data_IF_311977213462
#
_entry.id   IF_311977213462
#
_cell.length_a   1.000
_cell.length_b   1.000
_cell.length_c   1.000
_cell.angle_alpha   90.00
_cell.angle_beta   90.00
_cell.angle_gamma   90.00
#
_symmetry.space_group_name_H-M   'P 1'
#
loop_
_entity.id
_entity.type
_entity.pdbx_description
1 polymer ?
#
# COMPACT_ATOMS: atom_id res chain seq x y z
N UNK A 1 13.16 -1.65 -31.95
CA UNK A 1 12.73 -2.15 -30.57
C UNK A 1 13.06 -3.43 -30.10
N UNK A 2 12.50 -4.21 -31.53
CA UNK A 2 12.52 -5.75 -31.20
C UNK A 2 13.99 -6.72 -30.40
N UNK A 3 14.87 -6.10 -31.43
CA UNK A 3 16.09 -6.39 -31.00
C UNK A 3 16.86 -6.28 -29.51
N UNK A 4 16.53 -4.47 -29.12
CA UNK A 4 16.77 -4.45 -27.65
C UNK A 4 15.89 -5.23 -26.68
N UNK A 5 14.53 -5.22 -26.74
CA UNK A 5 13.91 -6.00 -26.06
C UNK A 5 14.02 -7.45 -26.08
N UNK A 6 14.74 -8.11 -27.02
CA UNK A 6 15.32 -9.42 -26.69
C UNK A 6 16.60 -9.58 -26.50
N UNK A 7 17.65 -8.37 -26.25
CA UNK A 7 18.74 -8.59 -25.82
C UNK A 7 18.37 -8.53 -24.39
N UNK A 8 17.48 -7.49 -23.91
CA UNK A 8 17.23 -7.53 -22.37
C UNK A 8 16.67 -8.72 -21.55
N UNK A 9 15.84 -9.17 -22.48
CA UNK A 9 15.13 -10.33 -22.32
C UNK A 9 16.63 -11.60 -21.94
N UNK A 10 17.31 -11.84 -22.71
CA UNK A 10 18.54 -12.76 -22.88
C UNK A 10 19.20 -12.23 -21.50
N UNK A 11 19.75 -11.19 -21.37
CA UNK A 11 20.32 -10.35 -20.47
C UNK A 11 19.54 -11.15 -19.04
N UNK A 12 18.86 -10.61 -18.87
CA UNK A 12 17.83 -10.95 -17.47
C UNK A 12 17.87 -12.56 -17.44
N UNK A 13 17.48 -13.53 -18.22
CA UNK A 13 17.86 -14.97 -18.21
C UNK A 13 19.03 -15.21 -17.50
N UNK A 14 20.17 -14.61 -18.29
CA UNK A 14 21.07 -14.97 -18.21
C UNK A 14 21.53 -14.71 -15.59
N UNK A 15 20.83 -14.04 -15.62
CA UNK A 15 21.46 -12.90 -14.43
C UNK A 15 20.15 -13.83 -13.58
N UNK A 16 20.09 -15.05 -12.96
CA UNK A 16 18.94 -15.76 -12.34
C UNK A 16 18.63 -15.37 -10.91
N UNK A 17 19.27 -14.07 -10.46
CA UNK A 17 18.99 -13.39 -9.10
C UNK A 17 17.58 -12.36 -9.79
N UNK A 18 17.87 -11.94 -10.88
CA UNK A 18 16.45 -11.27 -11.33
C UNK A 18 15.35 -12.16 -11.61
N UNK A 19 15.51 -13.00 -12.33
CA UNK A 19 14.17 -14.20 -11.98
C UNK A 19 13.73 -14.72 -11.34
N UNK A 20 15.13 -15.08 -9.95
CA UNK A 20 14.38 -15.30 -8.47
C UNK A 20 13.53 -14.49 -8.17
N UNK A 21 13.79 -13.34 -7.80
CA UNK A 21 12.95 -12.22 -7.41
C UNK A 21 11.27 -12.11 -8.00
N UNK A 22 11.61 -12.21 -9.93
CA UNK A 22 10.01 -11.76 -10.25
C UNK A 22 9.54 -13.09 -10.21
N UNK A 23 9.47 -14.42 -9.99
CA UNK A 23 9.01 -15.45 -10.36
C UNK A 23 8.64 -16.34 -9.10
N UNK A 24 9.67 -16.08 -8.21
CA UNK A 24 9.73 -16.84 -6.60
C UNK A 24 8.94 -15.87 -5.22
N UNK A 25 9.90 -14.39 -5.37
CA UNK A 25 9.84 -13.59 -4.55
C UNK A 25 8.83 -13.18 -4.70
N UNK A 26 8.42 -12.74 -5.83
CA UNK A 26 6.96 -11.27 -6.12
C UNK A 26 5.77 -12.45 -5.55
N UNK A 27 5.30 -13.47 -6.16
CA UNK A 27 3.88 -14.18 -6.12
C UNK A 27 4.60 -14.77 -4.48
N UNK A 28 5.80 -15.09 -3.62
CA UNK A 28 5.62 -15.40 -2.21
C UNK A 28 5.20 -14.69 -1.33
N UNK A 29 5.41 -13.12 -2.19
CA UNK A 29 5.07 -12.06 -1.28
C UNK A 29 4.03 -11.31 -1.20
N UNK A 30 3.17 -11.66 -2.30
CA UNK A 30 2.00 -11.80 -2.68
C UNK A 30 0.84 -12.44 -1.73
N UNK A 31 1.27 -13.80 -2.06
CA UNK A 31 0.80 -14.63 -0.83
C UNK A 31 0.76 -14.40 0.33
N UNK A 32 1.86 -14.10 1.06
CA UNK A 32 1.99 -13.42 2.38
C UNK A 32 1.06 -12.35 2.35
N UNK A 33 1.23 -11.36 1.84
CA UNK A 33 0.19 -10.15 1.96
C UNK A 33 -1.11 -10.52 1.75
N UNK A 34 -1.50 -11.71 0.99
CA UNK A 34 -3.05 -12.05 0.98
C UNK A 34 -3.61 -12.65 2.50
N UNK A 35 -2.42 -13.67 2.77
CA UNK A 35 -2.65 -14.54 3.94
C UNK A 35 -2.66 -13.74 5.45
N UNK A 36 -1.63 -12.82 5.29
CA UNK A 36 -1.85 -11.65 6.62
C UNK A 36 -2.92 -10.54 6.42
N UNK A 37 -3.55 -10.08 5.43
CA UNK A 37 -4.62 -9.37 5.25
C UNK A 37 -6.04 -10.19 6.03
N UNK A 38 -5.83 -11.14 5.63
CA UNK A 38 -7.18 -12.04 5.68
C UNK A 38 -7.40 -12.49 7.76
N UNK A 39 -6.26 -11.97 8.26
CA UNK A 39 -6.66 -12.37 9.44
C UNK A 39 -7.74 -11.44 10.07
N UNK A 40 -8.85 -12.35 11.08
CA UNK A 40 -9.86 -11.28 11.60
C UNK A 40 -9.14 -9.85 12.21
N UNK A 41 -9.84 -8.39 12.19
CA UNK A 41 -9.38 -7.39 13.09
C UNK A 41 -9.56 -8.16 14.42
N UNK A 42 -8.23 -7.85 14.75
CA UNK A 42 -8.14 -8.08 16.61
C UNK A 42 -9.88 -7.23 17.32
N UNK A 43 -10.26 -7.69 17.85
CA UNK A 43 -11.65 -7.06 17.86
C UNK A 43 -11.14 -6.61 19.31
N UNK A 44 -11.06 -4.89 19.20
CA UNK A 44 -10.92 -4.25 20.77
C UNK A 44 -11.60 -4.58 21.58
N UNK A 45 -10.49 -4.23 22.67
CA UNK A 45 -11.18 -5.20 24.11
C UNK A 45 -10.88 -3.38 24.59
N UNK A 46 -12.79 -3.98 25.65
CA UNK A 46 -13.38 -2.94 26.22
C UNK A 46 -13.00 -3.13 27.82
N UNK A 47 -12.36 -2.83 28.30
CA UNK A 47 -12.44 -3.29 29.40
C UNK A 47 -14.00 -2.97 30.70
N UNK A 48 -14.53 -3.61 31.23
CA UNK A 48 -15.35 -3.55 31.98
C UNK A 48 -15.02 -3.55 33.91
N UNK A 49 -15.24 -2.72 34.48
CA UNK A 49 -14.64 -2.75 35.92
C UNK A 49 -15.84 -2.52 36.37
N UNK A 50 -15.89 -3.88 37.64
CA UNK A 50 -16.79 -4.37 37.95
C UNK A 50 -16.47 -5.20 39.03
N UNK A 51 -17.16 -5.03 40.56
CA UNK A 51 -16.95 -5.87 41.92
C UNK A 51 -17.74 -7.41 42.45
N UNK A 52 -18.84 -7.17 40.88
CA UNK A 52 -19.63 -8.10 40.93
C UNK A 52 -19.50 -9.17 39.38
N UNK A 53 -19.91 -10.64 40.30
CA UNK A 53 -19.77 -11.44 38.83
C UNK A 53 -21.07 -10.94 37.91
N UNK A 54 -21.33 -10.04 37.53
CA UNK A 54 -21.96 -10.00 36.41
C UNK A 54 -21.99 -10.25 34.61
N UNK A 55 -21.94 -11.44 35.06
CA UNK A 55 -21.63 -12.24 33.54
C UNK A 55 -22.56 -12.76 32.84
N UNK A 56 -23.91 -12.45 33.29
CA UNK A 56 -24.82 -12.55 32.48
C UNK A 56 -25.81 -11.15 31.53
N UNK A 57 -25.11 -10.10 31.35
CA UNK A 57 -25.75 -8.82 30.70
C UNK A 57 -24.79 -8.02 30.31
N UNK A 58 -23.92 -8.72 29.78
CA UNK A 58 -22.39 -8.15 29.07
C UNK A 58 -22.90 -8.23 27.80
N UNK A 59 -23.05 -7.16 26.73
CA UNK A 59 -23.03 -6.52 25.60
C UNK A 59 -22.17 -7.53 24.50
N UNK A 60 -22.68 -8.74 23.69
CA UNK A 60 -22.08 -9.54 23.09
C UNK A 60 -22.11 -8.55 21.66
N UNK A 61 -21.41 -8.08 21.25
CA UNK A 61 -20.95 -6.74 19.86
C UNK A 61 -19.93 -8.31 19.04
N UNK A 62 -19.69 -8.51 17.86
CA UNK A 62 -19.05 -8.90 17.30
C UNK A 62 -17.97 -7.75 17.42
N UNK A 63 -17.74 -6.42 17.19
CA UNK A 63 -16.89 -5.23 17.26
C UNK A 63 -16.18 -5.69 18.20
N UNK A 64 -16.55 -5.78 19.10
CA UNK A 64 -15.68 -5.78 20.93
C UNK A 64 -15.69 -7.05 21.38
N UNK A 65 -14.51 -6.75 22.35
CA UNK A 65 -14.37 -8.13 23.31
C UNK A 65 -14.19 -7.15 24.37
N UNK A 66 -15.39 -7.38 25.27
CA UNK A 66 -15.75 -7.47 26.85
C UNK A 66 -14.45 -7.72 27.78
N UNK A 67 -13.65 -7.25 28.13
CA UNK A 67 -13.31 -8.28 29.52
C UNK A 67 -13.32 -7.71 30.23
N UNK A 68 -13.76 -8.62 31.72
CA UNK A 68 -14.29 -7.88 33.11
C UNK A 68 -12.49 -7.77 34.05
N UNK A 69 -12.32 -6.82 34.40
CA UNK A 69 -11.46 -6.18 35.48
C UNK A 69 -11.78 -5.84 36.45
N UNK A 70 -11.18 -6.72 37.74
CA UNK A 70 -12.01 -6.20 39.48
C UNK A 70 -11.25 -4.93 39.68
N UNK A 71 -9.90 -4.22 38.66
CA UNK A 71 -8.93 -3.23 39.41
C UNK A 71 -9.56 -2.02 37.86
N UNK A 72 -9.17 -0.92 38.32
CA UNK A 72 -9.66 0.12 37.05
C UNK A 72 -8.09 -0.19 36.39
N UNK A 73 -8.09 -0.16 35.09
CA UNK A 73 -6.74 -0.11 34.64
C UNK A 73 -6.24 1.61 34.59
N UNK A 74 -4.49 1.71 34.36
CA UNK A 74 -4.06 2.63 34.26
C UNK A 74 -4.10 3.60 33.07
N UNK A 75 -4.50 4.60 33.04
CA UNK A 75 -4.25 5.36 32.07
C UNK A 75 -3.27 5.10 31.27
N UNK A 76 -1.90 4.43 31.17
CA UNK A 76 -1.42 3.82 30.47
C UNK A 76 -1.65 3.11 29.91
N UNK A 77 -2.34 2.11 30.20
CA UNK A 77 -2.95 0.59 29.48
C UNK A 77 -3.97 1.06 27.83
N UNK A 78 -4.60 2.17 28.21
CA UNK A 78 -4.88 2.91 27.06
C UNK A 78 -4.36 3.74 26.04
N UNK A 79 -3.06 4.39 26.46
CA UNK A 79 -2.40 5.23 26.07
C UNK A 79 -1.26 4.14 25.17
N UNK A 80 -1.20 2.93 25.67
CA UNK A 80 -0.49 1.66 25.04
C UNK A 80 -1.50 0.57 24.30
N UNK A 81 -3.03 1.25 24.37
CA UNK A 81 -3.61 0.12 23.23
C UNK A 81 -3.69 -0.93 23.45
N UNK A 82 -3.72 -1.41 25.09
CA UNK A 82 -4.56 -2.95 26.07
C UNK A 82 -5.88 -3.01 25.25
N UNK A 83 -6.45 -1.31 25.81
CA UNK A 83 -8.19 -1.63 25.74
C UNK A 83 -8.35 0.05 25.19
N UNK A 84 -9.71 -0.17 24.42
CA UNK A 84 -10.23 0.15 23.67
C UNK A 84 -11.02 2.06 24.20
N UNK A 85 -11.12 1.46 25.69
CA UNK A 85 -12.23 1.70 26.66
C UNK A 85 -12.26 1.16 27.98
N UNK A 86 -11.93 2.04 28.51
CA UNK A 86 -12.36 1.25 30.15
C UNK A 86 -14.31 1.91 30.58
N UNK A 87 -14.77 0.82 31.20
CA UNK A 87 -16.34 1.22 31.47
C UNK A 87 -16.37 1.18 33.00
N UNK A 88 -16.63 1.87 33.74
CA UNK A 88 -16.91 1.64 35.22
C UNK A 88 -18.70 2.10 34.91
N UNK A 89 -19.14 1.02 36.16
CA UNK A 89 -20.54 0.88 36.55
C UNK A 89 -20.77 2.02 37.59
N UNK A 90 -21.86 3.06 37.71
CA UNK A 90 -21.58 3.82 38.81
C UNK A 90 -23.43 4.00 38.96
N UNK A 91 -23.78 3.09 40.11
CA UNK A 91 -25.05 2.95 40.27
C UNK A 91 -26.53 2.29 38.82
N UNK A 92 -26.31 3.45 38.28
CA UNK A 92 -27.63 3.34 37.23
C UNK A 92 -27.02 4.26 35.67
N UNK A 93 -25.33 4.69 36.03
CA UNK A 93 -25.21 5.27 34.69
C UNK A 93 -23.35 4.49 34.44
N UNK A 94 -23.16 4.44 33.24
CA UNK A 94 -22.30 3.70 33.10
C UNK A 94 -20.83 5.02 32.49
N UNK A 95 -20.34 5.16 33.53
CA UNK A 95 -18.98 6.08 33.18
C UNK A 95 -17.90 5.64 31.90
N UNK A 96 -17.60 5.86 30.97
CA UNK A 96 -16.95 5.55 29.98
C UNK A 96 -15.44 6.24 29.40
N UNK A 97 -14.95 6.13 30.00
CA UNK A 97 -13.12 6.90 29.43
C UNK A 97 -12.31 6.31 28.20
N UNK A 98 -12.13 6.72 27.56
CA UNK A 98 -11.38 6.26 25.94
C UNK A 98 -11.19 7.51 25.61
N UNK A 99 -9.75 7.19 24.96
CA UNK A 99 -9.05 8.30 24.19
C UNK A 99 -9.18 8.18 22.69
N UNK A 100 -10.26 7.76 22.32
CA UNK A 100 -10.96 8.25 20.87
C UNK A 100 -12.05 9.80 21.07
N UNK A 101 -12.95 9.51 20.19
CA UNK A 101 -13.51 10.78 19.78
C UNK A 101 -14.96 11.06 21.25
N UNK A 102 -15.56 11.68 21.30
CA UNK A 102 -16.79 11.96 22.41
C UNK A 102 -17.75 11.33 21.51
N UNK A 103 -17.88 11.25 20.06
CA UNK A 103 -19.02 10.24 19.12
C UNK A 103 -18.60 8.96 19.77
N UNK A 104 -17.86 8.16 19.64
CA UNK A 104 -17.49 6.51 20.40
C UNK A 104 -17.83 6.53 21.76
N UNK A 105 -17.03 7.77 22.76
CA UNK A 105 -17.92 7.61 24.07
C UNK A 105 -19.39 7.42 24.32
N UNK A 106 -19.77 8.55 23.61
CA UNK A 106 -21.46 7.88 23.39
C UNK A 106 -22.48 6.74 23.11
N UNK A 107 -21.32 6.39 22.10
CA UNK A 107 -21.87 4.81 21.47
C UNK A 107 -21.07 3.68 22.56
N UNK A 108 -20.19 3.80 22.88
CA UNK A 108 -19.97 2.44 24.04
C UNK A 108 -20.38 2.74 25.26
N UNK A 109 -21.24 4.23 25.32
CA UNK A 109 -22.20 4.18 26.63
C UNK A 109 -23.33 3.36 26.69
N UNK A 110 -23.74 3.55 25.24
CA UNK A 110 -25.25 3.09 24.66
C UNK A 110 -25.69 1.68 24.52
N UNK A 111 -24.25 1.00 24.39
CA UNK A 111 -23.81 0.05 23.99
C UNK A 111 -24.18 -0.82 25.30
N UNK A 112 -23.49 -0.52 26.18
CA UNK A 112 -23.91 -0.72 27.76
C UNK A 112 -25.14 -0.81 28.40
N UNK A 113 -25.57 0.53 28.10
CA UNK A 113 -27.08 0.83 28.57
C UNK A 113 -28.42 -0.09 27.44
N UNK A 114 -28.13 -0.36 26.10
CA UNK A 114 -29.26 -0.96 25.38
C UNK A 114 -28.97 -2.54 25.29
N UNK A 115 -27.53 -2.63 25.30
CA UNK A 115 -26.83 -3.89 24.65
C UNK A 115 -27.42 -3.95 23.46
N UNK A 116 -27.05 -3.16 22.49
CA UNK A 116 -27.38 -3.38 20.62
C UNK A 116 -26.58 -1.97 20.87
N UNK A 117 -25.77 -2.31 19.39
CA UNK A 117 -25.45 -0.92 18.68
C UNK A 117 -26.01 0.09 17.82
N UNK A 118 -26.39 1.30 17.96
CA UNK A 118 -27.45 1.79 17.56
C UNK A 118 -27.15 2.14 16.09
N UNK A 119 -28.38 1.80 15.40
CA UNK A 119 -28.52 1.43 13.66
C UNK A 119 -27.25 2.64 13.09
N UNK A 120 -27.37 3.83 13.91
CA UNK A 120 -27.25 5.00 12.87
C UNK A 120 -25.63 5.42 13.62
N UNK A 121 -25.11 4.57 14.30
CA UNK A 121 -23.40 5.05 14.23
C UNK A 121 -22.91 4.65 12.50
N UNK A 122 -22.74 5.54 12.29
CA UNK A 122 -21.18 5.08 11.52
C UNK A 122 -20.35 5.62 12.06
N UNK A 123 -19.76 4.97 12.87
CA UNK A 123 -18.47 5.49 13.72
C UNK A 123 -17.17 6.26 12.15
N UNK A 124 -16.91 7.61 12.83
CA UNK A 124 -15.73 7.86 12.11
C UNK A 124 -14.20 6.81 11.67
N UNK A 125 -14.61 6.29 13.01
CA UNK A 125 -13.50 5.14 13.21
C UNK A 125 -13.82 3.89 12.43
N UNK A 126 -15.21 3.71 12.18
CA UNK A 126 -15.41 2.19 11.36
C UNK A 126 -15.49 2.55 9.68
N UNK A 127 -15.42 3.95 9.42
CA UNK A 127 -15.16 4.28 8.17
C UNK A 127 -13.33 4.35 7.93
N UNK A 128 -12.74 4.45 9.07
CA UNK A 128 -11.02 4.50 9.46
C UNK A 128 -10.79 2.90 9.23
N UNK A 129 -11.70 2.16 9.73
CA UNK A 129 -10.99 0.26 10.71
C UNK A 129 -11.73 -0.25 9.66
N UNK A 130 -12.82 -0.19 8.97
CA UNK A 130 -13.12 -0.95 8.25
C UNK A 130 -12.81 -0.80 6.12
N UNK A 131 -11.11 -0.84 6.37
CA UNK A 131 -10.45 -1.29 5.09
C UNK A 131 -10.40 -2.41 4.92
N UNK A 132 -11.52 -2.42 3.76
CA UNK A 132 -11.93 -3.69 3.52
C UNK A 132 -10.62 -5.00 2.74
N UNK A 133 -10.35 -5.79 2.79
CA UNK A 133 -9.42 -6.38 2.75
C UNK A 133 -8.76 -6.36 1.45
N UNK A 134 -9.46 -5.72 0.31
CA UNK A 134 -8.46 -5.71 -0.66
C UNK A 134 -7.87 -4.23 -0.55
N UNK A 135 -8.13 -3.37 -0.22
CA UNK A 135 -7.31 -2.59 0.37
C UNK A 135 -5.95 -2.68 0.65
N UNK A 136 -6.39 -3.41 1.98
CA UNK A 136 -4.72 -4.08 2.06
C UNK A 136 -4.09 -4.28 1.61
N UNK A 137 -4.38 -5.34 1.24
CA UNK A 137 -3.56 -6.49 0.05
C UNK A 137 -3.01 -5.57 -1.14
N UNK A 138 -3.47 -4.83 -1.46
CA UNK A 138 -3.54 -3.85 -2.44
C UNK A 138 -2.17 -2.69 -1.96
N UNK A 139 -2.75 -2.39 -0.43
CA UNK A 139 -1.66 -1.23 -0.11
C UNK A 139 0.05 -2.02 0.00
N UNK A 140 -0.09 -3.89 0.78
CA UNK A 140 1.30 -3.97 0.52
C UNK A 140 1.69 -4.56 -1.24
N UNK A 141 1.04 -4.93 -1.97
CA UNK A 141 1.34 -4.52 -3.25
C UNK A 141 2.03 -3.54 -3.32
N UNK A 142 1.26 -2.10 -3.77
CA UNK A 142 1.76 -0.98 -3.78
C UNK A 142 3.43 -1.12 -3.40
N UNK A 143 3.56 -1.36 -1.97
CA UNK A 143 5.01 -0.90 -1.34
C UNK A 143 6.12 -2.08 -2.28
N UNK A 144 5.57 -3.50 -2.58
CA UNK A 144 6.59 -4.53 -3.48
C UNK A 144 6.74 -4.27 -4.27
N UNK A 145 5.83 -3.73 -5.50
CA UNK A 145 5.69 -3.68 -6.84
C UNK A 145 6.81 -2.18 -7.07
N UNK A 146 6.47 -1.14 -5.76
CA UNK A 146 7.91 0.20 -5.95
C UNK A 146 8.93 -0.50 -5.93
N UNK A 147 9.18 -1.58 -5.08
CA UNK A 147 11.10 -1.85 -4.68
C UNK A 147 11.42 -3.03 -5.64
N UNK A 148 10.26 -3.46 -6.35
CA UNK A 148 11.12 -4.57 -7.46
C UNK A 148 11.12 -3.87 -8.96
N UNK A 149 10.45 -2.60 -8.81
CA UNK A 149 10.50 -1.77 -10.13
C UNK A 149 12.23 -1.11 -10.19
N UNK A 150 12.94 -1.19 -8.91
CA UNK A 150 13.62 -0.22 -8.91
C UNK A 150 14.92 -1.81 -9.48
N UNK A 151 15.07 -2.86 -8.30
CA UNK A 151 15.46 -3.92 -8.82
C UNK A 151 15.39 -4.77 -10.44
N UNK A 152 14.31 -4.60 -11.04
CA UNK A 152 14.25 -4.76 -12.61
C UNK A 152 15.30 -3.67 -13.55
N UNK A 153 15.13 -2.54 -13.37
CA UNK A 153 15.82 -1.26 -13.78
C UNK A 153 17.74 -1.06 -13.60
N UNK A 154 17.71 -2.30 -12.62
CA UNK A 154 19.32 -2.06 -12.08
C UNK A 154 20.14 -2.30 -13.44
N UNK A 155 19.77 -2.62 -14.45
CA UNK A 155 20.55 -2.99 -15.66
C UNK A 155 20.45 -2.30 -16.41
N UNK A 156 20.31 -0.50 -15.54
CA UNK A 156 20.56 0.34 -16.68
C UNK A 156 21.69 1.37 -16.07
N UNK A 157 21.66 1.37 -14.64
CA UNK A 157 22.56 1.88 -14.16
C UNK A 157 23.95 1.05 -14.28
N UNK A 158 23.90 -0.29 -14.35
CA UNK A 158 25.08 -1.08 -15.11
C UNK A 158 25.91 -1.03 -16.36
N UNK A 159 24.26 -0.94 -17.45
CA UNK A 159 25.19 -0.51 -19.08
C UNK A 159 25.72 1.07 -18.60
N UNK A 160 25.49 1.68 -18.06
CA UNK A 160 26.25 3.09 -17.80
C UNK A 160 27.42 3.03 -17.10
N UNK A 161 27.87 2.28 -16.02
CA UNK A 161 29.09 2.01 -15.07
C UNK A 161 30.21 1.10 -16.60
N UNK A 162 29.37 0.22 -17.24
CA UNK A 162 30.17 -0.84 -17.92
C UNK A 162 30.57 0.15 -19.11
N UNK A 163 29.99 1.47 -19.42
CA UNK A 163 30.43 2.01 -20.20
C UNK A 163 29.41 1.61 -21.67
N UNK A 164 28.52 0.47 -21.33
CA UNK A 164 27.99 0.09 -23.07
C UNK A 164 26.85 0.64 -22.96
N UNK A 165 26.32 1.52 -22.12
CA UNK A 165 25.43 2.21 -22.74
C UNK A 165 25.95 3.74 -23.86
N UNK A 166 27.20 3.84 -23.52
CA UNK A 166 28.01 4.49 -25.27
C UNK A 166 27.79 3.58 -25.90
N UNK A 167 28.25 2.46 -26.10
CA UNK A 167 28.35 1.85 -27.38
C UNK A 167 26.87 1.76 -27.74
N UNK A 168 25.37 1.28 -27.22
CA UNK A 168 24.22 1.63 -27.41
C UNK A 168 23.69 2.84 -28.30
N UNK A 169 24.46 3.65 -27.63
CA UNK A 169 23.75 5.09 -28.32
C UNK A 169 24.80 5.18 -29.64
N UNK A 170 25.89 4.93 -30.05
CA UNK A 170 26.68 5.28 -31.65
C UNK A 170 25.74 4.23 -32.54
N UNK A 171 24.98 3.09 -31.77
CA UNK A 171 24.18 2.43 -33.06
C UNK A 171 23.24 3.48 -33.28
N UNK A 172 22.20 3.29 -34.38
CA UNK A 172 21.18 3.81 -34.73
C UNK A 172 19.75 4.04 -33.79
N UNK A 173 20.37 3.61 -32.59
CA UNK A 173 19.33 3.60 -31.71
C UNK A 173 19.77 5.01 -30.63
N UNK A 174 18.03 5.72 -30.77
CA UNK A 174 17.80 6.74 -29.97
C UNK A 174 17.47 6.44 -28.66
N UNK A 175 18.38 7.47 -27.54
CA UNK A 175 18.13 7.30 -26.55
C UNK A 175 16.39 7.17 -25.69
N UNK A 176 15.22 8.01 -26.21
CA UNK A 176 14.12 7.48 -26.14
C UNK A 176 13.74 6.09 -26.68
N UNK A 177 14.34 5.49 -27.34
CA UNK A 177 13.51 4.41 -27.83
C UNK A 177 14.36 3.18 -26.49
N UNK A 178 15.72 3.37 -26.06
CA UNK A 178 16.18 3.04 -24.96
C UNK A 178 15.38 2.72 -23.83
N UNK A 179 14.95 4.40 -23.20
CA UNK A 179 14.29 4.43 -22.35
C UNK A 179 13.13 3.42 -22.53
N UNK A 180 12.14 3.94 -23.64
CA UNK A 180 11.11 3.21 -23.86
C UNK A 180 10.86 1.48 -23.91
N UNK A 181 11.79 0.98 -24.26
CA UNK A 181 12.04 -0.61 -23.96
C UNK A 181 12.21 -0.89 -22.67
N UNK A 182 13.06 0.48 -22.05
CA UNK A 182 12.97 -0.34 -20.29
C UNK A 182 11.99 -0.07 -19.60
N UNK A 183 10.93 0.86 -19.99
CA UNK A 183 9.35 1.50 -19.57
C UNK A 183 8.90 0.01 -19.71
N UNK A 184 8.46 -0.41 -21.12
CA UNK A 184 7.57 -1.66 -21.38
C UNK A 184 8.04 -2.40 -20.58
N UNK A 185 9.64 -2.96 -20.24
CA UNK A 185 10.12 -4.03 -20.20
C UNK A 185 9.56 -4.34 -18.62
N UNK A 186 10.05 -3.26 -18.00
CA UNK A 186 10.17 -3.19 -16.71
C UNK A 186 8.23 -3.04 -16.21
N UNK A 187 7.42 -2.81 -17.07
CA UNK A 187 6.36 -2.86 -16.67
C UNK A 187 5.53 -4.48 -17.00
N UNK A 188 5.50 -4.67 -18.00
CA UNK A 188 5.74 -6.21 -17.97
C UNK A 188 5.73 -6.92 -17.14
N UNK A 189 7.62 -7.21 -16.45
CA UNK A 189 7.89 -7.55 -15.77
C UNK A 189 7.35 -7.42 -14.37
N UNK A 190 6.86 -6.48 -14.07
CA UNK A 190 6.10 -6.08 -12.61
C UNK A 190 4.54 -6.19 -12.84
N UNK A 191 3.61 -6.12 -13.90
CA UNK A 191 2.19 -6.63 -13.95
C UNK A 191 2.45 -7.70 -13.95
N UNK A 192 2.49 -8.38 -15.06
CA UNK A 192 2.04 -10.07 -14.83
C UNK A 192 2.41 -10.87 -14.08
N UNK A 193 3.69 -11.10 -13.37
CA UNK A 193 3.92 -11.37 -12.32
C UNK A 193 3.05 -11.48 -11.33
N UNK A 194 2.94 -10.36 -10.85
CA UNK A 194 2.05 -9.62 -9.93
C UNK A 194 0.27 -10.27 -10.02
N UNK A 195 -0.39 -9.66 -11.22
CA UNK A 195 -1.54 -10.37 -11.58
C UNK A 195 -1.53 -12.25 -11.36
N UNK A 196 -0.73 -12.53 -12.35
CA UNK A 196 -0.58 -14.08 -12.03
C UNK A 196 -0.65 -14.34 -10.49
N UNK A 197 0.39 -13.76 -9.58
CA UNK A 197 0.29 -14.28 -8.24
C UNK A 197 -0.78 -14.12 -7.62
N UNK A 198 -1.53 -13.19 -7.74
CA UNK A 198 -3.06 -12.82 -7.39
C UNK A 198 -3.51 -14.12 -7.44
N UNK A 199 -4.54 -13.55 -8.69
CA UNK A 199 -4.84 -14.92 -9.51
C UNK A 199 -4.66 -16.63 -9.00
N UNK A 200 -3.51 -16.56 -8.70
CA UNK A 200 -3.07 -17.93 -8.53
C UNK A 200 -3.74 -18.33 -7.05
N UNK A 201 -3.04 -17.25 -5.98
CA UNK A 201 -3.78 -17.12 -4.52
C UNK A 201 -5.11 -17.33 -4.79
N UNK A 202 -5.76 -16.46 -4.75
CA UNK A 202 -7.04 -16.50 -4.88
C UNK A 202 -7.95 -17.40 -5.37
N UNK A 203 -7.65 -18.35 -6.65
CA UNK A 203 -7.88 -19.35 -6.78
C UNK A 203 -7.56 -20.79 -5.86
N UNK A 204 -5.96 -20.82 -5.30
CA UNK A 204 -5.36 -21.72 -4.44
C UNK A 204 -6.07 -21.72 -2.90
N UNK A 205 -6.13 -20.26 -2.91
CA UNK A 205 -6.59 -20.14 -1.46
C UNK A 205 -8.05 -19.90 -1.13
N UNK A 206 -8.97 -19.88 -1.93
CA UNK A 206 -10.13 -19.44 -2.12
C UNK A 206 -10.47 -18.22 -0.88
N UNK A 207 -9.69 -17.10 -1.30
CA UNK A 207 -9.70 -15.72 -0.69
C UNK A 207 -10.11 -14.88 -1.44
N UNK A 208 -11.23 -13.90 -1.04
CA UNK A 208 -11.95 -13.35 -2.03
C UNK A 208 -11.02 -12.11 -1.54
N UNK A 209 -10.61 -11.24 -2.48
CA UNK A 209 -9.79 -10.30 -2.87
C UNK A 209 -10.94 -8.64 -2.76
N UNK A 210 -12.15 -9.06 -2.57
CA UNK A 210 -13.51 -7.92 -3.06
C UNK A 210 -12.91 -7.32 -4.09
N UNK A 211 -12.29 -7.38 -4.92
CA UNK A 211 -12.68 -7.07 -6.54
C UNK A 211 -12.61 -8.26 -7.51
N UNK A 212 -13.46 -7.93 -8.84
CA UNK A 212 -13.49 -8.58 -9.83
C UNK A 212 -12.16 -8.44 -10.64
N UNK A 213 -11.92 -9.71 -11.33
CA UNK A 213 -10.30 -10.00 -11.93
C UNK A 213 -10.17 -8.49 -13.08
N UNK A 214 -11.34 -8.74 -13.78
CA UNK A 214 -11.26 -7.69 -14.39
C UNK A 214 -10.54 -5.97 -13.99
N UNK A 215 -11.21 -5.46 -13.15
CA UNK A 215 -11.02 -4.28 -12.37
C UNK A 215 -9.17 -4.47 -11.76
N UNK A 216 -9.25 -5.57 -11.21
CA UNK A 216 -7.90 -5.79 -10.36
C UNK A 216 -6.81 -5.95 -11.94
N UNK A 217 -7.26 -6.79 -12.79
CA UNK A 217 -6.35 -6.18 -13.91
C UNK A 217 -5.94 -4.53 -13.95
N UNK A 218 -7.09 -3.81 -14.16
CA UNK A 218 -6.95 -2.64 -14.81
C UNK A 218 -6.41 -1.68 -13.21
N UNK A 219 -6.39 -1.82 -11.73
CA UNK A 219 -5.83 -1.14 -10.78
C UNK A 219 -4.26 -1.40 -10.97
N UNK A 220 -3.61 -2.91 -11.17
CA UNK A 220 -2.34 -3.51 -10.99
C UNK A 220 -1.98 -2.95 -12.44
N UNK A 221 -2.50 -2.35 -13.69
CA UNK A 221 -1.70 -1.85 -14.45
C UNK A 221 -1.45 -0.57 -14.65
N UNK A 222 -2.21 0.30 -14.01
CA UNK A 222 -1.61 2.04 -13.11
C UNK A 222 -0.83 2.02 -12.60
N UNK A 223 -1.08 1.10 -11.42
CA UNK A 223 0.28 0.90 -10.24
C UNK A 223 1.63 0.14 -11.06
N UNK A 224 1.81 -0.56 -11.77
CA UNK A 224 3.06 -1.14 -12.68
C UNK A 224 3.60 0.05 -13.94
N UNK A 225 2.48 1.00 -14.33
CA UNK A 225 2.42 2.02 -15.02
C UNK A 225 3.45 3.36 -13.57
N UNK A 226 2.88 3.45 -12.81
CA UNK A 226 3.38 4.07 -12.30
C UNK A 226 4.77 4.42 -11.27
N UNK A 227 5.09 2.62 -11.06
CA UNK A 227 6.35 2.02 -10.54
C UNK A 227 7.01 2.05 -11.70
N UNK A 228 7.06 2.03 -12.83
CA UNK A 228 7.71 1.64 -14.06
C UNK A 228 8.36 2.99 -14.13
N UNK A 229 7.87 4.48 -13.94
CA UNK A 229 8.29 5.15 -14.29
C UNK A 229 9.13 6.12 -13.43
N UNK A 230 8.38 5.44 -11.78
CA UNK A 230 9.56 6.00 -10.71
C UNK A 230 10.68 5.39 -10.75
N UNK A 231 10.86 4.01 -11.35
CA UNK A 231 12.01 3.10 -11.22
C UNK A 231 12.59 3.10 -12.09
N UNK A 232 12.37 4.05 -13.62
CA UNK A 232 13.43 4.55 -14.66
C UNK A 232 14.51 6.18 -14.19
N UNK A 233 12.77 7.07 -13.37
CA UNK A 233 13.44 8.43 -12.63
C UNK A 233 14.71 8.21 -11.69
N UNK A 234 14.16 7.12 -10.77
CA UNK A 234 15.67 6.41 -9.71
C UNK A 234 17.08 6.15 -10.44
N UNK A 235 16.91 5.44 -11.51
CA UNK A 235 17.89 4.52 -12.17
C UNK A 235 18.67 5.74 -12.58
N UNK A 236 18.15 7.15 -13.51
CA UNK A 236 18.58 7.97 -14.22
C UNK A 236 19.46 9.19 -13.13
N UNK A 237 18.65 9.39 -11.90
CA UNK A 237 19.34 10.21 -11.02
C UNK A 237 20.69 9.71 -10.64
N UNK A 238 20.61 7.89 -10.05
CA UNK A 238 21.69 7.44 -8.95
C UNK A 238 22.40 6.54 -10.05
N UNK A 239 23.39 6.49 -9.57
CA UNK A 239 24.48 5.81 -10.15
C UNK A 239 24.97 4.79 -8.72
N UNK A 240 25.11 4.84 -7.79
CA UNK A 240 25.14 3.84 -6.70
C UNK A 240 24.78 3.69 -5.69
N UNK A 241 24.43 2.94 -5.04
CA UNK A 241 22.93 2.28 -4.16
C UNK A 241 22.04 2.00 -4.51
N UNK A 242 21.52 2.02 -5.72
CA UNK A 242 20.12 2.27 -6.32
C UNK A 242 19.35 1.91 -5.43
N UNK A 243 19.09 0.62 -5.33
CA UNK A 243 18.53 -0.73 -4.48
C UNK A 243 17.97 -0.22 -3.02
N UNK A 244 19.27 0.46 -2.42
CA UNK A 244 18.84 0.53 -1.04
C UNK A 244 18.70 1.85 -0.94
N UNK A 245 18.66 2.70 -1.54
CA UNK A 245 17.87 4.23 -1.44
C UNK A 245 16.61 4.55 -2.14
N UNK A 246 16.65 3.36 -2.84
CA UNK A 246 15.11 3.60 -3.56
C UNK A 246 14.10 2.77 -2.85
N UNK A 247 14.56 1.85 -2.51
CA UNK A 247 13.84 0.92 -1.14
C UNK A 247 13.50 1.64 0.17
N UNK A 248 14.38 2.15 0.72
CA UNK A 248 14.10 2.97 1.53
C UNK A 248 12.87 3.96 0.95
N UNK A 249 13.24 5.09 0.26
CA UNK A 249 12.43 5.84 0.04
C UNK A 249 10.76 4.91 -0.20
N UNK A 250 11.12 4.16 -0.97
CA UNK A 250 9.45 3.48 -1.40
C UNK A 250 8.89 2.91 -0.29
N UNK A 251 9.63 2.48 1.02
CA UNK A 251 9.25 2.25 1.99
C UNK A 251 8.57 3.76 2.96
N UNK A 252 9.19 4.29 3.08
CA UNK A 252 8.95 5.59 4.27
C UNK A 252 7.80 6.16 3.09
N UNK A 253 7.56 6.89 1.82
CA UNK A 253 6.77 7.27 0.82
C UNK A 253 5.17 5.88 0.76
N UNK A 254 5.42 4.90 1.35
CA UNK A 254 3.94 3.67 0.87
C UNK A 254 3.71 3.92 2.35
N UNK A 255 4.49 3.96 3.30
CA UNK A 255 3.52 4.24 4.55
C UNK A 255 3.53 5.37 5.34
N UNK A 256 3.53 6.77 4.88
CA UNK A 256 3.34 8.14 4.38
C UNK A 256 2.14 7.96 3.51
N UNK A 257 1.96 7.20 2.96
CA UNK A 257 0.47 7.39 2.01
C UNK A 257 -0.69 6.45 2.54
N UNK A 258 -0.55 5.87 3.60
CA UNK A 258 -1.30 4.83 4.02
C UNK A 258 -1.75 3.60 3.50
N UNK A 259 -0.10 3.22 3.14
CA UNK A 259 -0.54 1.65 1.90
C UNK A 259 -0.60 0.63 3.56
N UNK A 260 -0.21 0.88 4.66
CA UNK A 260 -0.63 -0.11 5.83
C UNK A 260 -1.73 0.24 6.83
N UNK A 261 -1.46 1.88 7.16
CA UNK A 261 -2.11 1.89 8.46
C UNK A 261 -2.66 3.29 7.74
N UNK A 262 -4.29 3.60 7.63
CA UNK A 262 -4.65 4.43 7.72
C UNK A 262 -4.24 5.66 8.50
N UNK A 263 -3.57 6.82 8.19
CA UNK A 263 -3.07 7.88 9.18
C UNK A 263 -3.77 8.95 8.94
N UNK A 264 -4.72 9.30 9.92
CA UNK A 264 -5.36 10.60 9.93
C UNK A 264 -4.18 11.56 11.28
N UNK A 265 -3.18 11.92 11.35
CA UNK A 265 -2.49 13.15 11.72
C UNK A 265 -3.56 14.09 12.03
N UNK A 266 -3.39 14.73 12.87
CA UNK A 266 -4.16 16.05 13.09
C UNK A 266 -3.05 16.98 13.08
N UNK A 267 -2.13 16.59 12.02
CA UNK A 267 -1.32 18.04 11.82
C UNK A 267 -1.70 17.81 10.37
N UNK A 268 -2.15 19.25 9.87
CA UNK A 268 -2.34 19.95 8.69
C UNK A 268 -1.31 19.16 7.78
N UNK A 269 -0.06 19.80 7.97
CA UNK A 269 1.21 19.57 6.91
C UNK A 269 1.53 18.30 6.69
N UNK A 270 1.51 17.71 7.70
CA UNK A 270 1.47 16.25 7.27
C UNK A 270 1.04 15.46 6.48
N UNK A 271 -0.41 16.32 6.51
CA UNK A 271 -1.85 15.62 6.01
C UNK A 271 -1.92 16.18 4.09
N UNK A 272 -0.95 17.56 4.49
CA UNK A 272 -0.87 17.94 3.06
C UNK A 272 0.60 17.14 2.30
N UNK A 273 1.72 16.93 2.95
CA UNK A 273 2.36 16.40 2.04
C UNK A 273 2.53 14.86 1.81
N UNK A 274 1.64 14.69 2.58
CA UNK A 274 0.83 12.74 2.27
C UNK A 274 0.20 13.29 1.06
N UNK A 275 -0.79 13.80 0.85
CA UNK A 275 -1.15 14.29 -0.11
C UNK A 275 -0.92 14.02 -1.52
N UNK A 276 0.48 15.02 -1.75
CA UNK A 276 1.28 14.72 -3.05
C UNK A 276 1.57 13.50 -3.10
N UNK A 277 1.72 12.98 -2.50
CA UNK A 277 2.23 11.19 -2.80
C UNK A 277 1.39 10.69 -3.81
N UNK A 278 1.59 10.43 -5.43
CA UNK A 278 0.92 9.53 -6.08
C UNK A 278 0.66 8.36 -5.43
N UNK A 279 0.98 7.38 -4.58
CA UNK A 279 0.54 6.38 -3.51
C UNK A 279 -0.74 6.58 -3.44
N UNK A 280 -0.59 7.72 -2.56
CA UNK A 280 -2.06 8.58 -1.48
C UNK A 280 -3.13 8.40 -2.23
N UNK A 281 -3.17 8.72 -3.50
CA UNK A 281 -4.31 8.94 -4.29
C UNK A 281 -4.76 7.53 -5.23
N UNK A 282 -3.63 6.43 -5.37
CA UNK A 282 -4.20 5.26 -5.98
C UNK A 282 -4.69 4.63 -4.32
N UNK A 283 -4.19 4.71 -3.53
CA UNK A 283 -5.05 4.07 -2.31
C UNK A 283 -6.29 4.86 -1.92
N UNK A 284 -6.64 5.98 -1.95
CA UNK A 284 -8.21 6.29 -2.26
C UNK A 284 -8.91 5.73 -3.36
N UNK A 285 -8.18 5.87 -4.85
CA UNK A 285 -8.75 5.14 -5.55
C UNK A 285 -9.28 3.71 -5.93
N UNK A 286 -8.59 2.80 -4.99
CA UNK A 286 -8.38 1.08 -4.71
C UNK A 286 -10.02 1.55 -3.85
N UNK A 287 -9.52 2.05 -2.68
CA UNK A 287 -10.62 2.72 -1.21
C UNK A 287 -11.73 2.96 -2.04
N UNK A 288 -12.04 3.31 -2.86
CA UNK A 288 -13.37 3.83 -3.60
C UNK A 288 -14.04 3.01 -4.36
N UNK A 289 -13.18 2.23 -5.01
CA UNK A 289 -13.76 1.13 -6.08
C UNK A 289 -14.24 0.05 -5.26
N UNK A 290 -13.50 -0.61 -3.83
CA UNK A 290 -13.74 -1.81 -3.15
C UNK A 290 -15.50 -1.45 -2.17
N UNK A 291 -15.54 0.11 -2.32
CA UNK A 291 -16.93 0.05 -1.47
C UNK A 291 -17.94 0.54 -2.34
N UNK A 292 -17.43 0.37 -3.86
CA UNK A 292 -18.67 0.42 -4.98
C UNK A 292 -18.91 1.40 -5.80
N UNK A 293 -17.92 2.34 -5.54
CA UNK A 293 -17.90 3.91 -6.49
C UNK A 293 -17.44 3.19 -7.51
N UNK A 294 -17.38 3.87 -8.42
CA UNK A 294 -17.29 3.96 -10.51
C UNK A 294 -16.09 4.49 -10.83
N UNK A 295 -14.87 4.10 -11.51
CA UNK A 295 -14.30 4.58 -11.53
C UNK A 295 -14.18 6.21 -11.81
N UNK A 296 -15.55 6.46 -12.99
CA UNK A 296 -15.80 7.99 -13.30
C UNK A 296 -15.60 9.12 -12.29
N UNK A 297 -15.82 8.89 -10.81
CA UNK A 297 -15.85 9.62 -10.01
C UNK A 297 -14.18 9.76 -9.76
N UNK A 298 -13.32 8.84 -10.10
CA UNK A 298 -12.00 8.81 -9.64
C UNK A 298 -11.33 9.47 -10.66
N UNK A 299 -11.58 10.12 -12.06
CA UNK A 299 -10.86 10.81 -12.90
C UNK A 299 -9.91 11.80 -12.37
N UNK A 300 -10.24 12.34 -11.61
CA UNK A 300 -9.13 13.16 -10.88
C UNK A 300 -7.58 12.68 -10.43
N UNK A 301 -7.78 11.73 -9.75
CA UNK A 301 -6.66 10.51 -8.74
C UNK A 301 -6.53 9.77 -10.07
N UNK A 302 -6.96 9.35 -10.93
CA UNK A 302 -6.04 8.66 -11.84
C UNK A 302 -5.37 9.46 -12.88
N UNK A 303 -6.02 10.99 -13.33
CA UNK A 303 -5.30 12.29 -13.92
C UNK A 303 -4.02 12.15 -12.94
N UNK A 304 -4.04 12.17 -11.80
CA UNK A 304 -2.75 12.97 -11.14
C UNK A 304 -1.92 11.84 -11.16
N UNK A 305 -2.43 10.49 -10.66
CA UNK A 305 -1.33 9.35 -11.12
C UNK A 305 -0.49 9.29 -12.51
N UNK A 306 -1.24 9.90 -13.23
CA UNK A 306 -0.81 9.63 -14.67
C UNK A 306 0.36 10.68 -15.24
N UNK A 307 -0.42 12.01 -14.55
CA UNK A 307 0.91 13.22 -14.35
C UNK A 307 2.15 12.90 -13.38
N UNK A 308 1.98 12.66 -12.85
CA UNK A 308 3.23 12.20 -12.08
C UNK A 308 3.69 10.88 -12.43
N UNK A 309 3.49 9.83 -13.19
CA UNK A 309 3.75 8.76 -14.18
C UNK A 309 4.69 9.86 -15.31
N UNK A 310 4.25 10.54 -15.72
CA UNK A 310 4.63 11.20 -17.00
C UNK A 310 5.85 11.96 -16.14
N UNK A 311 5.70 13.30 -15.19
CA UNK A 311 6.60 13.65 -14.74
C UNK A 311 8.13 12.62 -14.22
N UNK A 312 7.62 11.68 -13.90
CA UNK A 312 8.81 10.40 -13.80
C UNK A 312 9.59 10.38 -14.61
N UNK A 313 9.05 9.89 -16.36
CA UNK A 313 9.06 9.26 -17.15
C UNK A 313 10.02 10.33 -17.90
N UNK A 314 9.78 11.90 -17.99
CA UNK A 314 10.36 12.69 -18.34
C UNK A 314 11.33 13.30 -18.05
N UNK A 315 10.92 13.43 -16.32
CA UNK A 315 12.37 13.52 -16.09
C UNK A 315 13.28 12.17 -15.93
N UNK A 316 13.47 11.39 -15.58
CA UNK A 316 14.09 10.30 -16.29
C UNK A 316 14.66 10.60 -17.04
N UNK A 317 13.87 10.99 -18.39
CA UNK A 317 14.34 10.76 -19.84
C UNK A 317 15.30 12.44 -19.69
N UNK A 318 15.31 13.23 -19.04
CA UNK A 318 15.94 14.72 -18.66
C UNK A 318 17.48 14.66 -18.64
N UNK A 319 17.16 13.80 -17.19
CA UNK A 319 18.36 13.64 -16.53
C UNK A 319 19.29 12.89 -16.78
N UNK A 320 18.96 11.64 -18.21
CA UNK A 320 19.57 10.71 -18.59
C UNK A 320 20.29 11.61 -20.20
N UNK A 321 19.32 12.47 -20.82
CA UNK A 321 20.05 13.10 -21.54
C UNK A 321 21.48 14.60 -21.42
N UNK A 322 20.77 15.13 -19.92
CA UNK A 322 21.46 16.42 -19.20
C UNK A 322 22.73 16.02 -19.16
N UNK A 323 22.93 14.21 -18.57
CA UNK A 323 24.41 13.99 -18.07
C UNK A 323 25.18 13.00 -19.43
N UNK A 324 24.47 12.40 -20.67
CA UNK A 324 25.21 12.60 -21.80
C UNK A 324 25.67 14.01 -22.35
N UNK A 325 25.17 15.04 -22.39
CA UNK A 325 26.00 16.22 -22.87
C UNK A 325 27.15 16.34 -21.69
N UNK A 326 27.11 16.33 -20.76
CA UNK A 326 28.40 16.23 -19.70
C UNK A 326 29.53 15.70 -19.71
N UNK A 327 29.33 14.37 -20.71
CA UNK A 327 30.34 13.15 -21.27
C UNK A 327 30.55 12.41 -19.44
N UNK A 328 29.65 12.56 -19.00
CA UNK A 328 29.99 11.71 -17.49
C UNK A 328 29.51 9.84 -18.05
N UNK A 329 29.13 9.49 -18.95
CA UNK A 329 29.01 8.34 -20.02
C UNK A 329 29.96 7.75 -20.21
#
# INVERSE_FOLDING_TARGET
MLNLFRNRWERILVKKAIIIIAVIIIPLMVGAAILFSGKPVLKETIAFVTDQDEMKNLPKDPAFRVVMVHQKPRFSDLVLGKYAAVVEKNHQDYKVTTLKSEADKKMIRELFETGKMPNSYKGEDKIRTERVTGTNILGFIVMLVFMQGVALTALYPEDRMLKTFRRILVSPVNENKYLSVQFIFTFLCLYIPTYLAIVMTTILFHVDIGFRLDILAELLAVLAVLAASFAIFMASVMDRNLSLVTSGISVVTSVLSGCFISFTTNLPVLDALCAILPQKAFMTFIHGIEIGQTVREFKFQLFYIFLWSALFYFFGGFMTRSRMKKGIY
#
